data_IF_952797391677
#
_entry.id   IF_952797391677
#
_cell.length_a   1.000
_cell.length_b   1.000
_cell.length_c   1.000
_cell.angle_alpha   90.00
_cell.angle_beta   90.00
_cell.angle_gamma   90.00
#
_symmetry.space_group_name_H-M   'P 1'
#
loop_
_entity.id
_entity.type
_entity.pdbx_description
1 polymer ?
#
# COMPACT_ATOMS: atom_id res chain seq x y z
N UNK A 1 67.66 -2.07 -23.90
CA UNK A 1 67.11 -1.09 -23.63
C UNK A 1 65.94 -0.25 -23.86
N UNK A 2 65.54 0.43 -23.09
CA UNK A 2 63.84 0.80 -22.64
C UNK A 2 62.80 -0.11 -22.79
N UNK A 3 62.17 0.27 -21.81
CA UNK A 3 61.02 -0.71 -21.36
C UNK A 3 60.51 -1.39 -20.50
N UNK A 4 61.13 -1.43 -19.64
CA UNK A 4 60.89 -1.73 -18.02
C UNK A 4 60.67 -0.85 -17.25
N UNK A 5 61.06 0.85 -16.87
CA UNK A 5 60.83 1.21 -16.32
C UNK A 5 59.69 2.16 -15.94
N UNK A 6 58.08 2.02 -16.46
CA UNK A 6 57.05 2.82 -15.92
C UNK A 6 55.80 2.47 -15.14
N UNK A 7 56.16 1.67 -14.57
CA UNK A 7 55.00 1.03 -13.92
C UNK A 7 55.08 0.77 -12.34
N UNK A 8 55.78 1.73 -11.26
CA UNK A 8 56.46 1.73 -10.10
C UNK A 8 56.38 2.71 -9.69
N UNK A 9 55.93 3.91 -10.61
CA UNK A 9 55.61 5.22 -9.83
C UNK A 9 53.97 6.28 -10.16
N UNK A 10 53.18 5.48 -10.57
CA UNK A 10 51.57 5.85 -9.73
C UNK A 10 50.97 5.09 -8.62
N UNK A 11 51.86 4.91 -7.39
CA UNK A 11 51.30 3.64 -6.40
C UNK A 11 51.78 4.52 -5.57
N UNK A 12 51.71 6.05 -5.13
CA UNK A 12 51.95 6.51 -3.86
C UNK A 12 51.16 7.86 -4.11
N UNK A 13 49.90 8.07 -4.27
CA UNK A 13 49.25 9.11 -4.74
C UNK A 13 47.66 9.00 -3.99
N UNK A 14 47.24 7.26 -3.37
CA UNK A 14 46.20 7.27 -2.84
C UNK A 14 46.40 7.25 -1.41
N UNK A 15 46.79 8.55 -0.62
CA UNK A 15 46.79 8.48 0.71
C UNK A 15 44.89 8.24 1.06
N UNK A 16 45.21 6.91 1.23
CA UNK A 16 44.14 6.47 2.20
C UNK A 16 43.81 7.50 3.35
N UNK A 17 42.90 8.45 3.54
CA UNK A 17 42.94 9.85 4.41
C UNK A 17 42.32 8.97 5.56
N UNK A 18 42.79 8.06 6.51
CA UNK A 18 42.40 6.96 7.40
C UNK A 18 41.83 7.43 8.93
N UNK A 19 41.13 8.67 8.67
CA UNK A 19 40.89 9.59 9.86
C UNK A 19 39.69 8.70 10.26
N UNK A 20 39.71 8.41 11.74
CA UNK A 20 39.19 7.29 12.27
C UNK A 20 37.16 8.23 11.93
N UNK A 21 36.72 7.18 10.95
CA UNK A 21 35.32 7.67 10.88
C UNK A 21 34.78 7.26 12.19
N UNK A 22 34.11 8.51 13.09
CA UNK A 22 34.02 8.46 13.73
C UNK A 22 32.08 7.76 13.76
N UNK A 23 32.25 6.49 14.46
CA UNK A 23 30.96 5.88 13.99
C UNK A 23 29.82 6.22 15.22
N UNK A 24 30.12 6.93 15.59
CA UNK A 24 29.32 8.45 16.41
C UNK A 24 28.16 9.50 15.60
N UNK A 25 28.52 9.84 14.45
CA UNK A 25 28.41 10.57 14.03
C UNK A 25 27.06 10.33 13.38
N UNK A 26 25.73 10.64 12.98
CA UNK A 26 24.75 10.44 12.52
C UNK A 26 23.71 11.77 12.61
N UNK A 27 23.35 12.30 11.36
CA UNK A 27 23.36 11.21 9.99
C UNK A 27 24.54 12.04 9.24
N UNK A 28 24.95 11.01 8.47
CA UNK A 28 26.01 11.50 6.99
C UNK A 28 25.72 11.73 6.04
N UNK A 29 24.38 11.62 5.75
CA UNK A 29 24.15 11.63 4.17
C UNK A 29 22.39 11.93 4.36
N UNK A 30 22.21 12.38 3.53
CA UNK A 30 20.26 13.15 3.61
C UNK A 30 19.80 11.46 3.83
N UNK A 31 18.51 11.84 4.44
CA UNK A 31 17.64 10.78 5.03
C UNK A 31 16.43 10.91 4.39
N UNK A 32 15.57 10.14 3.92
CA UNK A 32 14.64 9.07 2.90
C UNK A 32 13.24 9.62 4.17
N UNK A 33 12.42 10.37 4.27
CA UNK A 33 11.15 10.24 4.27
C UNK A 33 10.27 9.84 3.37
N UNK A 34 9.91 8.58 3.55
CA UNK A 34 8.86 7.80 2.73
C UNK A 34 7.07 8.54 3.07
N UNK A 35 6.30 9.32 2.31
CA UNK A 35 5.11 9.93 2.77
C UNK A 35 4.21 8.60 1.63
N UNK A 36 3.70 7.33 2.08
CA UNK A 36 2.55 6.70 1.58
C UNK A 36 1.66 6.77 0.49
N UNK A 37 1.47 8.55 0.26
CA UNK A 37 0.17 9.18 -0.63
C UNK A 37 1.19 10.37 -2.01
N UNK A 38 0.33 10.78 -2.50
CA UNK A 38 0.60 11.35 -3.58
C UNK A 38 1.30 12.94 -3.19
N UNK A 39 2.07 13.39 -3.77
CA UNK A 39 2.82 14.95 -3.56
C UNK A 39 1.16 15.91 -3.66
N UNK A 40 1.75 16.78 -2.88
CA UNK A 40 0.85 17.83 -2.78
C UNK A 40 -0.79 17.76 -1.52
N UNK A 41 -0.86 16.77 -1.09
CA UNK A 41 -1.49 16.09 -0.62
C UNK A 41 -1.33 16.49 0.83
N UNK A 42 -2.63 16.29 2.09
CA UNK A 42 -2.83 16.71 3.22
C UNK A 42 -1.77 15.52 3.92
N UNK A 43 -0.87 14.91 3.81
CA UNK A 43 0.37 14.06 4.42
C UNK A 43 1.14 14.78 4.18
N UNK A 44 1.42 14.79 2.80
CA UNK A 44 2.60 15.23 2.20
C UNK A 44 3.27 17.05 2.38
N UNK A 45 2.10 17.74 2.47
CA UNK A 45 1.71 18.99 3.20
C UNK A 45 2.49 18.77 4.66
N UNK A 46 1.90 18.27 5.48
CA UNK A 46 2.19 18.29 6.79
C UNK A 46 4.07 17.36 6.80
N UNK A 47 4.23 16.49 6.22
CA UNK A 47 5.70 16.34 6.20
C UNK A 47 6.57 17.46 5.68
N UNK A 48 6.24 18.07 4.66
CA UNK A 48 6.86 19.35 4.22
C UNK A 48 7.00 20.70 5.37
N UNK A 49 6.08 20.72 6.24
CA UNK A 49 6.03 21.79 7.37
C UNK A 49 7.34 21.42 8.09
N UNK A 50 7.41 20.19 8.66
CA UNK A 50 8.24 19.46 9.39
C UNK A 50 9.89 19.46 9.05
N UNK A 51 9.71 19.02 7.85
CA UNK A 51 11.13 19.43 6.64
C UNK A 51 11.83 20.40 6.54
N UNK A 52 10.66 21.71 6.45
CA UNK A 52 10.80 23.08 6.12
C UNK A 52 11.70 23.45 7.37
N UNK A 53 11.10 23.45 8.23
CA UNK A 53 10.92 23.50 10.23
C UNK A 53 12.74 23.04 10.44
N UNK A 54 12.78 21.87 10.19
CA UNK A 54 14.09 21.15 10.60
C UNK A 54 15.34 21.67 9.60
N UNK A 55 14.88 22.16 8.39
CA UNK A 55 16.28 22.49 7.36
C UNK A 55 16.49 24.15 7.64
N UNK A 56 15.28 24.77 7.93
CA UNK A 56 15.45 26.32 7.94
C UNK A 56 16.17 26.53 9.39
N UNK A 57 16.05 25.42 10.91
CA UNK A 57 15.95 25.94 12.05
C UNK A 57 17.98 24.93 12.37
N UNK A 58 18.36 24.11 11.26
CA UNK A 58 19.29 22.98 11.10
C UNK A 58 19.52 22.15 12.60
N UNK A 59 18.03 21.88 12.79
CA UNK A 59 17.76 20.91 13.60
C UNK A 59 18.39 19.43 13.42
N UNK A 60 18.72 18.89 11.82
CA UNK A 60 19.72 17.77 11.60
C UNK A 60 20.91 18.30 11.08
N UNK A 61 22.21 18.03 10.86
CA UNK A 61 23.19 18.04 9.95
C UNK A 61 22.65 17.65 8.54
N UNK A 62 21.77 16.82 8.05
CA UNK A 62 21.99 16.52 6.91
C UNK A 62 20.31 16.38 6.64
N UNK A 63 20.04 17.51 5.39
CA UNK A 63 18.84 16.97 4.90
C UNK A 63 17.40 15.79 5.28
N UNK A 64 16.57 16.53 5.06
CA UNK A 64 15.00 15.39 5.31
C UNK A 64 14.87 15.41 3.85
N UNK A 65 14.28 14.43 3.73
CA UNK A 65 14.16 13.90 1.71
C UNK A 65 12.83 13.42 1.24
N UNK A 66 11.95 14.29 1.44
CA UNK A 66 10.38 13.73 1.33
C UNK A 66 10.29 12.26 -0.68
N UNK A 67 9.59 11.31 -0.15
CA UNK A 67 9.64 10.46 -1.04
C UNK A 67 8.42 9.97 -1.16
N UNK A 68 7.24 10.49 -2.16
CA UNK A 68 6.10 10.04 -2.09
C UNK A 68 6.21 8.56 -2.87
N UNK A 69 5.21 7.85 -2.12
CA UNK A 69 5.11 6.39 -2.39
C UNK A 69 3.43 6.02 -2.88
N UNK A 70 2.69 6.66 -3.08
CA UNK A 70 1.28 6.43 -3.10
C UNK A 70 0.66 4.47 -3.70
N UNK A 71 -0.12 4.06 -3.00
CA UNK A 71 -0.82 3.26 -3.22
C UNK A 71 -1.76 2.26 -2.50
N UNK A 72 -2.77 1.69 -2.52
CA UNK A 72 -3.48 0.66 -1.20
C UNK A 72 -3.33 0.92 -0.18
N UNK A 73 -4.05 2.30 -0.03
CA UNK A 73 -3.76 3.05 1.32
C UNK A 73 -2.81 3.51 1.84
N UNK A 74 -1.79 3.24 1.59
CA UNK A 74 -0.54 3.55 2.06
C UNK A 74 0.44 2.42 2.52
N UNK A 75 -0.36 1.11 2.33
CA UNK A 75 0.80 -0.11 2.78
C UNK A 75 1.59 -0.40 1.07
N UNK A 76 1.61 0.16 -0.02
CA UNK A 76 2.85 0.35 -1.01
C UNK A 76 4.27 0.88 -0.17
N UNK A 77 3.79 2.19 0.10
CA UNK A 77 5.06 2.79 1.27
C UNK A 77 5.35 2.01 2.23
N UNK A 78 4.49 1.97 2.84
CA UNK A 78 5.18 1.53 4.18
C UNK A 78 5.69 -0.02 4.33
N UNK A 79 5.18 -1.00 3.04
CA UNK A 79 6.19 -2.18 3.19
C UNK A 79 7.57 -1.95 2.69
N UNK A 80 7.17 -1.17 1.72
CA UNK A 80 8.96 -0.87 1.47
C UNK A 80 10.01 -0.04 2.35
N UNK A 81 8.82 0.61 3.51
CA UNK A 81 9.57 0.63 4.57
C UNK A 81 10.06 -0.18 5.29
N UNK A 82 9.11 -0.70 5.65
CA UNK A 82 9.37 -1.87 6.23
C UNK A 82 10.42 -2.97 6.27
N UNK A 83 10.68 -3.00 4.62
CA UNK A 83 12.28 -3.65 4.21
C UNK A 83 13.06 -3.33 3.93
N UNK A 84 12.81 -2.03 4.60
CA UNK A 84 14.63 -1.29 4.32
C UNK A 84 15.48 -1.36 4.99
N UNK A 85 16.61 -0.86 4.64
CA UNK A 85 17.78 -1.50 5.64
C UNK A 85 17.42 -0.97 7.38
N UNK A 86 18.03 -1.17 8.18
CA UNK A 86 17.26 -0.39 9.72
C UNK A 86 18.64 0.44 10.09
N UNK A 87 18.63 1.16 9.37
CA UNK A 87 19.94 2.67 8.72
C UNK A 87 19.83 3.84 9.63
N UNK A 88 18.30 4.36 9.98
CA UNK A 88 18.04 5.24 10.48
C UNK A 88 17.99 6.34 9.07
N UNK A 89 18.42 6.00 7.67
CA UNK A 89 18.22 6.60 6.71
C UNK A 89 17.13 6.53 5.50
N UNK A 90 16.08 5.70 6.27
CA UNK A 90 14.69 5.47 5.38
C UNK A 90 13.97 5.34 6.48
N UNK A 91 12.65 6.47 6.68
CA UNK A 91 11.63 6.59 7.69
C UNK A 91 10.54 6.77 7.02
N UNK A 92 9.41 6.49 7.82
CA UNK A 92 7.95 6.35 7.25
C UNK A 92 7.22 7.51 7.87
N UNK A 93 6.46 8.43 7.42
CA UNK A 93 5.48 9.04 7.95
C UNK A 93 3.87 8.38 7.08
N UNK A 94 3.18 7.93 8.11
CA UNK A 94 2.08 7.22 7.92
C UNK A 94 1.34 7.57 9.29
N UNK A 95 -0.27 8.26 9.24
CA UNK A 95 -1.21 8.39 10.20
C UNK A 95 -1.65 6.78 10.31
N UNK A 96 -3.34 6.62 11.22
CA UNK A 96 -3.55 5.46 11.46
C UNK A 96 -3.65 4.39 10.93
N UNK A 97 -3.79 5.09 9.31
CA UNK A 97 -4.01 3.81 8.55
C UNK A 97 -2.73 2.69 8.96
N UNK A 98 -1.48 2.90 9.06
CA UNK A 98 -0.87 1.82 9.77
C UNK A 98 -1.84 0.32 10.49
N UNK A 99 -2.67 0.87 11.45
CA UNK A 99 -3.40 0.23 12.26
C UNK A 99 -4.79 -0.39 11.54
N UNK A 100 -5.39 0.67 11.31
CA UNK A 100 -6.26 0.15 10.17
C UNK A 100 -6.56 -0.81 8.74
N UNK A 101 -5.05 -0.69 8.29
CA UNK A 101 -4.59 -1.68 7.31
C UNK A 101 -4.86 -3.15 7.71
N UNK A 102 -3.96 -3.38 8.65
CA UNK A 102 -3.67 -4.10 9.83
C UNK A 102 -5.38 -5.33 9.62
N UNK A 103 -6.22 -4.30 10.72
CA UNK A 103 -7.05 -4.96 11.08
C UNK A 103 -8.61 -4.81 9.62
N UNK A 104 -8.64 -4.38 8.97
CA UNK A 104 -9.36 -4.33 7.32
C UNK A 104 -8.58 -5.67 6.63
N UNK A 105 -7.43 -6.44 7.31
CA UNK A 105 -6.95 -7.32 6.00
C UNK A 105 -6.31 -6.86 5.16
N UNK A 106 -5.75 -5.32 4.70
CA UNK A 106 -5.42 -4.49 3.71
C UNK A 106 -3.78 -4.38 3.74
N UNK A 107 -3.47 -5.14 4.67
CA UNK A 107 -1.70 -5.37 4.98
C UNK A 107 -1.89 -6.80 6.18
N UNK A 108 -0.72 -7.35 6.08
CA UNK A 108 -0.45 -8.65 7.14
C UNK A 108 0.04 -7.91 8.08
N UNK A 109 0.97 -6.78 8.30
CA UNK A 109 1.36 -6.10 9.27
C UNK A 109 0.62 -4.83 9.64
N UNK A 110 1.08 -4.83 11.06
CA UNK A 110 0.76 -3.08 12.05
C UNK A 110 1.90 -2.25 12.23
N UNK A 111 1.72 -1.83 13.52
CA UNK A 111 2.88 -0.36 13.86
C UNK A 111 3.69 -1.98 14.90
N UNK A 112 3.98 -2.99 14.56
CA UNK A 112 4.65 -4.01 15.22
C UNK A 112 5.98 -4.46 14.81
N UNK A 113 5.34 -4.31 13.26
CA UNK A 113 6.52 -4.40 12.37
C UNK A 113 7.58 -2.84 11.89
N UNK A 114 7.76 -2.45 12.83
CA UNK A 114 8.80 -0.84 12.71
C UNK A 114 8.53 -0.44 14.27
N UNK A 115 10.05 -0.19 14.56
CA UNK A 115 10.40 1.29 15.63
C UNK A 115 9.37 2.27 15.44
N UNK A 116 8.94 2.66 16.62
CA UNK A 116 8.17 4.21 16.77
C UNK A 116 9.27 5.26 17.16
N UNK A 117 9.13 6.03 16.22
CA UNK A 117 10.40 7.41 16.82
C UNK A 117 8.94 8.26 17.33
N UNK A 118 7.80 9.00 16.95
CA UNK A 118 7.06 10.30 17.05
C UNK A 118 5.75 10.01 16.69
N UNK A 119 5.02 10.55 17.54
CA UNK A 119 3.97 11.13 17.14
C UNK A 119 3.44 12.84 16.72
N UNK A 120 3.38 13.20 16.12
CA UNK A 120 3.84 14.36 15.60
C UNK A 120 2.43 15.35 15.48
N UNK A 121 1.46 15.25 15.84
CA UNK A 121 -0.04 15.90 15.45
C UNK A 121 -1.49 15.44 15.42
N UNK A 122 -2.41 15.39 15.64
CA UNK A 122 -3.49 14.55 15.43
C UNK A 122 -4.46 15.30 14.89
N UNK A 123 -5.62 14.82 14.78
CA UNK A 123 -6.39 14.92 13.38
C UNK A 123 -8.30 14.53 13.36
N UNK A 124 -8.84 14.91 14.44
CA UNK A 124 -10.10 14.13 14.43
C UNK A 124 -11.12 14.28 13.88
N UNK A 125 -11.80 13.02 13.52
CA UNK A 125 -12.74 13.47 12.39
C UNK A 125 -14.24 13.66 12.34
N UNK A 126 -14.86 14.47 11.61
CA UNK A 126 -16.46 15.27 11.77
C UNK A 126 -17.12 13.97 10.95
N UNK A 127 -17.94 13.07 11.86
CA UNK A 127 -19.66 12.71 10.93
C UNK A 127 -20.20 13.85 10.33
N UNK A 128 -20.43 13.66 8.89
CA UNK A 128 -21.05 15.05 8.33
C UNK A 128 -22.26 14.07 7.12
N UNK A 129 -23.07 14.64 6.60
CA UNK A 129 -23.92 14.35 5.96
C UNK A 129 -24.40 15.41 4.88
N UNK A 130 -25.20 15.63 4.19
CA UNK A 130 -25.84 16.34 2.85
C UNK A 130 -27.18 17.25 4.04
N UNK A 131 -27.28 18.41 3.91
CA UNK A 131 -27.74 19.69 4.47
C UNK A 131 -29.42 19.21 4.12
N UNK A 132 -29.86 18.74 3.61
CA UNK A 132 -30.90 18.40 3.74
C UNK A 132 -31.01 16.56 3.77
N UNK A 133 -30.17 15.49 4.51
CA UNK A 133 -30.66 14.21 5.48
C UNK A 133 -31.51 15.17 6.28
N UNK A 134 -32.25 13.73 6.29
CA UNK A 134 -33.22 13.87 7.78
C UNK A 134 -32.37 13.76 8.99
N UNK A 135 -31.63 13.39 9.15
CA UNK A 135 -30.69 13.33 10.36
C UNK A 135 -30.16 14.46 11.09
N UNK A 136 -30.51 15.13 11.88
CA UNK A 136 -29.94 16.38 12.82
C UNK A 136 -29.30 15.89 13.59
N UNK A 137 -28.87 14.85 14.29
CA UNK A 137 -27.73 14.58 15.31
C UNK A 137 -27.18 13.03 15.19
N UNK A 138 -26.03 12.76 15.54
CA UNK A 138 -25.94 11.71 15.54
C UNK A 138 -26.82 10.38 16.01
N UNK A 139 -27.85 10.57 17.81
CA UNK A 139 -28.13 9.25 17.67
C UNK A 139 -29.59 9.18 16.76
N UNK A 140 -30.14 9.71 16.24
CA UNK A 140 -30.95 9.92 15.18
C UNK A 140 -30.23 8.94 14.01
N UNK A 141 -29.29 9.50 12.97
CA UNK A 141 -28.40 8.36 12.48
C UNK A 141 -28.42 7.14 13.28
N UNK A 142 -28.02 6.70 14.19
CA UNK A 142 -27.72 5.69 14.46
C UNK A 142 -28.90 4.91 15.21
N UNK A 143 -30.18 5.44 15.79
CA UNK A 143 -31.27 4.74 15.86
C UNK A 143 -31.84 4.09 14.39
N UNK A 144 -31.66 4.49 13.22
CA UNK A 144 -31.83 4.55 12.20
C UNK A 144 -31.36 3.69 11.57
N UNK A 145 -30.22 3.25 11.57
CA UNK A 145 -28.72 2.21 11.46
C UNK A 145 -29.23 0.99 12.05
N UNK A 146 -30.29 1.32 13.22
CA UNK A 146 -30.52 -0.05 13.71
C UNK A 146 -31.75 -0.39 13.47
N UNK A 147 -32.79 0.70 13.04
CA UNK A 147 -33.76 0.13 12.91
C UNK A 147 -34.10 -0.24 11.62
N UNK A 148 -33.45 0.63 10.56
CA UNK A 148 -33.24 -0.15 9.16
C UNK A 148 -31.76 -0.16 8.87
N UNK A 149 -31.81 -1.49 9.25
CA UNK A 149 -30.10 -2.15 8.76
C UNK A 149 -29.58 -1.68 7.39
N UNK A 150 -28.40 -1.52 6.95
CA UNK A 150 -27.91 -1.39 5.59
C UNK A 150 -28.85 -0.26 4.70
N UNK A 151 -29.55 0.19 4.96
CA UNK A 151 -30.29 1.62 4.40
C UNK A 151 -29.51 2.75 4.30
N UNK A 152 -28.94 3.18 4.87
CA UNK A 152 -27.60 4.18 4.81
C UNK A 152 -26.21 3.86 4.27
N UNK A 153 -25.86 5.01 3.47
CA UNK A 153 -25.07 4.52 2.48
C UNK A 153 -24.10 5.23 3.10
N UNK A 154 -23.02 4.78 3.70
CA UNK A 154 -21.83 5.37 4.18
C UNK A 154 -20.60 5.53 3.40
N UNK A 155 -19.90 6.52 2.42
CA UNK A 155 -18.76 6.86 1.94
C UNK A 155 -17.75 6.56 2.55
N UNK A 156 -16.76 5.57 2.09
CA UNK A 156 -15.53 5.42 2.74
C UNK A 156 -14.37 5.53 1.68
N UNK A 157 -13.03 5.33 2.09
CA UNK A 157 -12.31 4.43 1.67
C UNK A 157 -11.83 3.20 2.09
N UNK A 158 -12.38 2.11 2.43
CA UNK A 158 -12.24 1.07 2.53
C UNK A 158 -10.41 0.75 3.42
N UNK A 159 -10.76 0.02 4.29
CA UNK A 159 -9.72 -0.06 4.76
C UNK A 159 -8.88 0.94 5.57
N UNK A 160 -9.70 1.97 5.12
CA UNK A 160 -8.58 3.56 5.85
C UNK A 160 -9.63 4.14 7.16
N UNK A 161 -9.03 5.11 7.98
CA UNK A 161 -9.30 5.34 8.96
C UNK A 161 -11.04 6.19 9.05
N UNK A 162 -11.38 6.50 7.78
CA UNK A 162 -12.66 6.63 7.11
C UNK A 162 -13.74 5.72 7.20
N UNK A 163 -13.19 4.36 6.70
CA UNK A 163 -14.15 3.09 6.96
C UNK A 163 -13.97 3.01 8.42
N UNK A 164 -13.18 3.00 9.34
CA UNK A 164 -13.35 3.24 10.69
C UNK A 164 -13.89 3.73 11.49
N UNK A 165 -14.51 4.72 11.07
CA UNK A 165 -15.23 5.97 11.70
C UNK A 165 -16.63 5.56 11.80
N UNK A 166 -17.12 4.76 10.66
CA UNK A 166 -18.32 3.95 10.49
C UNK A 166 -18.57 2.74 11.29
N UNK A 167 -17.28 1.93 11.12
CA UNK A 167 -17.15 0.92 11.84
C UNK A 167 -17.09 1.28 13.93
N UNK A 168 -16.56 1.99 14.17
CA UNK A 168 -16.57 2.41 15.45
C UNK A 168 -17.99 2.90 15.73
N UNK A 169 -18.60 3.42 15.06
CA UNK A 169 -19.85 3.70 15.34
C UNK A 169 -20.66 2.84 15.40
N UNK A 170 -20.75 1.46 14.67
CA UNK A 170 -21.48 0.43 14.19
C UNK A 170 -21.34 0.20 15.97
N UNK A 171 -19.95 -0.25 16.25
CA UNK A 171 -19.97 -1.26 17.04
C UNK A 171 -20.39 -0.65 18.68
N UNK A 172 -20.58 0.78 18.70
CA UNK A 172 -21.86 0.88 19.77
C UNK A 172 -22.77 1.26 20.21
N UNK A 173 -23.46 0.17 18.90
CA UNK A 173 -24.90 -0.29 19.06
C UNK A 173 -25.49 -0.78 18.45
N UNK A 174 -25.76 -1.76 19.29
CA UNK A 174 -25.98 -3.33 18.62
C UNK A 174 -27.04 -3.33 18.15
N UNK A 175 -26.81 -3.69 16.44
CA UNK A 175 -27.76 -4.04 15.06
C UNK A 175 -27.88 -2.39 14.63
N UNK A 176 -26.95 -1.75 14.67
CA UNK A 176 -26.66 -0.79 13.72
C UNK A 176 -26.01 -1.32 12.53
N UNK A 177 -26.50 -0.98 11.35
CA UNK A 177 -25.59 -1.33 10.32
C UNK A 177 -25.55 -0.23 8.84
N UNK A 178 -24.51 0.23 8.50
CA UNK A 178 -23.66 1.12 7.05
C UNK A 178 -24.00 -0.09 5.98
N UNK A 179 -24.58 0.66 5.24
CA UNK A 179 -24.09 0.23 3.69
C UNK A 179 -22.94 0.92 3.15
N UNK A 180 -21.35 0.56 3.41
CA UNK A 180 -20.31 1.19 2.71
C UNK A 180 -20.12 1.10 0.87
N UNK A 181 -19.21 1.88 0.76
CA UNK A 181 -19.41 1.96 -0.46
C UNK A 181 -17.91 2.85 -0.46
N UNK A 182 -17.30 1.88 -1.66
CA UNK A 182 -15.53 2.36 -1.93
C UNK A 182 -15.58 3.76 -2.72
N UNK A 183 -15.40 4.48 -1.89
CA UNK A 183 -15.16 5.88 -3.11
C UNK A 183 -13.73 6.84 -3.28
N UNK A 184 -13.00 6.66 -1.82
CA UNK A 184 -11.44 7.21 -1.93
C UNK A 184 -11.46 8.19 -0.55
N UNK A 185 -10.85 9.07 -1.44
CA UNK A 185 -10.53 10.25 -0.54
C UNK A 185 -11.41 11.14 -0.61
N UNK A 186 -11.39 12.18 0.33
CA UNK A 186 -12.94 13.07 1.24
C UNK A 186 -13.00 13.92 -0.48
N UNK A 187 -12.52 14.58 -0.76
CA UNK A 187 -13.27 14.98 -2.15
C UNK A 187 -13.92 14.40 -3.09
N UNK A 188 -13.67 12.99 -3.16
CA UNK A 188 -14.67 12.20 -3.89
C UNK A 188 -15.58 11.83 -3.20
N UNK A 189 -15.45 11.76 -1.79
CA UNK A 189 -17.28 11.23 -0.86
C UNK A 189 -17.76 12.56 -0.69
N UNK A 190 -17.17 13.51 -0.94
CA UNK A 190 -17.82 14.97 -0.76
C UNK A 190 -18.81 15.12 -2.20
N UNK A 191 -18.03 14.88 -3.57
CA UNK A 191 -18.76 14.38 -4.98
C UNK A 191 -19.70 13.38 -4.62
N UNK A 192 -19.42 12.53 -4.20
CA UNK A 192 -20.80 11.29 -4.02
C UNK A 192 -21.79 12.05 -2.85
N UNK A 193 -21.58 12.61 -2.36
CA UNK A 193 -22.65 13.67 -1.05
C UNK A 193 -23.74 14.35 -1.56
N UNK A 194 -23.05 14.82 -2.19
CA UNK A 194 -23.71 16.12 -3.30
C UNK A 194 -24.42 15.68 -4.58
N UNK A 195 -23.65 14.36 -5.06
CA UNK A 195 -24.52 14.16 -5.97
C UNK A 195 -26.12 12.79 -5.57
N UNK A 196 -25.86 12.68 -3.92
CA UNK A 196 -27.37 11.87 -3.41
C UNK A 196 -26.75 10.69 -3.70
N UNK A 197 -25.76 10.63 -4.20
CA UNK A 197 -25.03 8.64 -3.98
C UNK A 197 -24.70 8.13 -2.77
N UNK A 198 -24.46 8.90 -1.94
CA UNK A 198 -24.45 8.62 -0.23
C UNK A 198 -24.92 9.59 0.72
N UNK A 199 -25.14 8.82 1.94
CA UNK A 199 -25.99 9.24 3.12
C UNK A 199 -24.94 10.27 4.13
N UNK A 200 -24.06 9.70 4.30
CA UNK A 200 -22.86 9.97 5.41
C UNK A 200 -21.49 9.74 4.95
N UNK A 201 -20.84 10.34 5.21
CA UNK A 201 -19.49 10.15 5.54
C UNK A 201 -18.45 10.54 6.51
N UNK A 202 -17.38 10.64 6.87
CA UNK A 202 -16.44 11.21 7.64
C UNK A 202 -15.26 11.98 7.02
N UNK A 203 -15.21 13.51 7.93
CA UNK A 203 -14.05 13.72 7.13
C UNK A 203 -13.01 14.72 8.11
N UNK A 204 -11.86 14.59 7.52
CA UNK A 204 -11.16 16.01 8.80
C UNK A 204 -11.45 17.32 8.77
N UNK A 205 -11.59 17.76 10.31
CA UNK A 205 -11.77 19.09 10.43
C UNK A 205 -12.07 19.86 9.12
N UNK A 206 -10.58 19.79 8.34
CA UNK A 206 -9.85 21.12 7.49
C UNK A 206 -11.28 20.78 6.25
N UNK A 207 -11.18 19.24 5.57
CA UNK A 207 -11.97 19.01 5.01
C UNK A 207 -13.54 19.55 5.25
N UNK A 208 -14.02 19.26 6.39
CA UNK A 208 -15.33 19.62 6.76
C UNK A 208 -15.74 21.20 6.73
N UNK A 209 -14.42 21.88 6.82
CA UNK A 209 -14.67 23.55 7.20
C UNK A 209 -14.45 23.70 5.56
N UNK A 210 -13.65 23.15 4.64
CA UNK A 210 -13.89 23.75 3.37
C UNK A 210 -15.22 23.59 2.22
N UNK A 211 -15.90 22.21 3.36
CA UNK A 211 -17.26 21.59 2.13
C UNK A 211 -18.54 22.07 2.82
N UNK A 212 -18.46 22.57 3.68
CA UNK A 212 -19.49 23.21 4.96
C UNK A 212 -20.41 24.43 3.80
N UNK A 213 -19.41 25.50 3.24
CA UNK A 213 -20.23 26.31 2.48
C UNK A 213 -21.31 25.47 1.04
N UNK A 214 -20.90 24.30 0.66
CA UNK A 214 -21.40 23.83 -0.07
C UNK A 214 -22.69 23.07 -0.21
N UNK A 215 -22.84 22.76 1.24
CA UNK A 215 -24.30 22.11 2.02
C UNK A 215 -24.21 21.04 2.44
N UNK A 216 -23.09 20.33 3.26
CA UNK A 216 -22.96 19.54 4.55
C UNK A 216 -23.23 20.21 5.71
N UNK A 217 -23.42 19.18 6.65
CA UNK A 217 -24.06 19.30 8.16
C UNK A 217 -22.98 18.32 8.46
N UNK A 218 -22.06 18.62 9.80
CA UNK A 218 -21.25 18.08 10.81
C UNK A 218 -22.92 17.44 11.66
N UNK A 219 -23.02 16.26 12.43
CA UNK A 219 -24.00 15.89 12.98
C UNK A 219 -22.74 15.60 14.74
N UNK A 220 -21.35 15.18 14.35
CA UNK A 220 -20.58 14.75 15.39
C UNK A 220 -19.24 15.24 15.26
N UNK A 221 -18.47 15.31 16.26
CA UNK A 221 -16.83 15.14 16.13
C UNK A 221 -16.62 14.03 17.01
N UNK A 222 -15.69 13.22 16.31
CA UNK A 222 -15.28 11.94 16.66
C UNK A 222 -13.77 12.27 17.93
N UNK A 223 -13.46 13.38 18.20
CA UNK A 223 -12.77 13.90 18.88
C UNK A 223 -12.74 13.76 20.69
N UNK A 224 -11.73 13.91 21.60
CA UNK A 224 -12.02 13.60 23.15
C UNK A 224 -12.92 14.59 23.53
N UNK A 225 -12.80 15.54 22.81
CA UNK A 225 -13.47 17.42 23.44
C UNK A 225 -13.87 17.86 21.85
N UNK A 226 -14.56 18.82 22.05
CA UNK A 226 -14.69 19.93 21.02
C UNK A 226 -13.56 20.52 20.51
N UNK A 227 -13.38 21.11 18.94
CA UNK A 227 -12.15 21.38 18.18
C UNK A 227 -12.82 23.04 18.85
N UNK A 228 -11.62 23.84 18.75
CA UNK A 228 -12.13 25.63 19.18
C UNK A 228 -12.37 25.85 17.74
N UNK A 229 -12.12 25.61 16.23
CA UNK A 229 -12.23 25.97 15.41
C UNK A 229 -14.09 25.88 14.73
N UNK A 230 -14.44 24.76 16.02
CA UNK A 230 -15.94 24.30 15.70
C UNK A 230 -16.76 23.84 16.87
N UNK A 231 -16.79 25.44 18.03
CA UNK A 231 -17.27 25.10 19.12
C UNK A 231 -18.08 24.28 19.47
N UNK A 232 -19.47 24.85 18.76
CA UNK A 232 -20.63 24.62 18.92
C UNK A 232 -21.39 22.77 18.22
N UNK A 233 -19.98 22.37 18.07
CA UNK A 233 -20.38 20.81 17.10
C UNK A 233 -19.96 20.30 18.00
N UNK A 234 -21.13 19.45 18.81
CA UNK A 234 -20.74 18.26 19.96
C UNK A 234 -20.00 16.99 19.73
N UNK A 235 -19.09 16.09 20.41
CA UNK A 235 -18.32 15.28 20.28
C UNK A 235 -19.62 14.46 19.89
N UNK A 236 -18.76 12.94 19.86
CA UNK A 236 -19.93 11.55 19.78
C UNK A 236 -20.10 10.88 21.48
N UNK A 237 -19.03 11.25 21.82
CA UNK A 237 -19.16 11.13 23.50
C UNK A 237 -20.11 11.94 24.15
N UNK A 238 -20.25 13.15 24.00
CA UNK A 238 -20.82 14.39 24.52
C UNK A 238 -22.31 13.63 24.35
N UNK A 239 -22.53 13.09 22.73
CA UNK A 239 -24.12 12.79 21.96
C UNK A 239 -24.63 11.25 22.95
N UNK A 240 -23.71 10.29 23.92
CA UNK A 240 -23.82 9.30 24.42
C UNK A 240 -23.35 8.00 23.76
N UNK A 241 -22.16 8.26 22.91
CA UNK A 241 -21.10 7.53 22.03
C UNK A 241 -20.09 7.86 22.10
N UNK A 242 -19.38 6.34 22.93
CA UNK A 242 -17.86 6.58 22.95
C UNK A 242 -17.41 6.22 22.16
N UNK A 243 -16.85 6.98 20.99
CA UNK A 243 -16.44 7.09 20.12
C UNK A 243 -15.28 7.96 19.55
N UNK A 244 -14.00 7.86 19.46
CA UNK A 244 -12.60 9.11 19.00
C UNK A 244 -12.24 8.10 18.01
N UNK A 245 -12.35 8.81 16.65
CA UNK A 245 -11.79 8.69 15.19
C UNK A 245 -10.23 9.78 15.59
N UNK A 246 -9.27 9.55 15.39
CA UNK A 246 -8.38 10.90 14.91
C UNK A 246 -7.22 10.13 14.71
N UNK A 247 -6.83 10.87 13.82
CA UNK A 247 -5.34 10.67 13.18
C UNK A 247 -4.01 11.03 13.14
N UNK A 248 -3.61 10.43 14.20
CA UNK A 248 -2.01 11.03 14.41
C UNK A 248 -1.07 10.41 13.41
N UNK A 249 -0.11 11.68 13.41
CA UNK A 249 0.51 11.14 12.54
C UNK A 249 1.77 10.62 13.03
N UNK A 250 1.97 9.77 12.68
CA UNK A 250 3.44 8.83 13.29
C UNK A 250 4.24 8.96 12.49
N UNK A 251 5.65 8.80 13.44
CA UNK A 251 6.98 9.10 12.49
C UNK A 251 7.48 7.32 12.55
N UNK A 252 8.14 6.31 11.90
CA UNK A 252 8.17 4.99 12.16
C UNK A 252 9.71 5.18 10.98
N UNK A 253 10.62 3.76 11.80
CA UNK A 253 11.90 3.30 11.45
C UNK A 253 11.62 1.78 10.74
N UNK A 254 12.29 1.28 10.06
CA UNK A 254 12.69 -0.08 9.64
C UNK A 254 13.25 -0.81 11.54
N UNK A 255 12.35 -2.20 11.11
CA UNK A 255 12.23 -2.52 12.83
C UNK A 255 13.87 -2.85 13.02
N UNK A 256 14.55 -2.93 14.25
CA UNK A 256 15.81 -3.02 13.93
C UNK A 256 17.11 -1.91 14.26
N UNK A 257 16.38 -0.32 14.22
CA UNK A 257 16.89 0.52 13.78
C UNK A 257 18.15 1.09 15.09
N UNK A 258 19.09 1.48 14.90
CA UNK A 258 19.57 1.81 16.41
C UNK A 258 19.02 2.71 17.50
N UNK A 259 18.86 2.94 18.27
CA UNK A 259 18.28 3.77 18.99
C UNK A 259 19.06 5.04 19.13
N UNK A 260 20.32 5.61 19.14
CA UNK A 260 20.80 6.17 18.87
C UNK A 260 20.48 6.96 17.97
N UNK A 261 19.63 6.13 16.80
CA UNK A 261 19.29 7.05 15.36
C UNK A 261 18.21 7.56 15.71
N UNK A 262 16.98 6.48 16.51
CA UNK A 262 15.93 6.90 16.85
C UNK A 262 15.60 8.20 17.40
N UNK A 263 16.71 8.57 18.64
CA UNK A 263 16.33 9.69 19.44
C UNK A 263 17.01 10.87 18.51
N UNK A 264 17.85 10.25 17.70
CA UNK A 264 18.07 11.59 16.75
C UNK A 264 16.95 12.64 16.06
N UNK A 265 16.61 11.56 15.56
CA UNK A 265 15.16 12.13 14.81
C UNK A 265 13.98 12.40 15.87
N UNK A 266 14.03 11.74 16.91
CA UNK A 266 12.90 12.01 17.46
C UNK A 266 13.11 13.67 18.10
N UNK A 267 13.84 14.04 18.47
CA UNK A 267 15.09 15.03 19.05
C UNK A 267 14.61 16.52 17.88
N UNK A 268 15.09 16.24 16.70
CA UNK A 268 14.93 17.02 15.73
C UNK A 268 13.24 17.25 15.62
N UNK A 269 12.65 16.24 15.40
CA UNK A 269 11.26 16.19 15.44
C UNK A 269 10.50 17.32 16.57
N UNK A 270 11.02 16.78 17.64
CA UNK A 270 10.42 17.39 18.91
C UNK A 270 10.87 19.13 19.01
N UNK A 271 12.01 19.69 18.67
CA UNK A 271 12.31 21.12 18.51
C UNK A 271 11.45 21.66 16.90
N UNK A 272 11.39 21.23 15.82
CA UNK A 272 10.72 21.63 14.90
C UNK A 272 9.13 21.48 15.50
N UNK A 273 8.52 20.85 16.04
CA UNK A 273 7.30 20.82 16.75
C UNK A 273 6.78 22.09 17.63
N UNK A 274 8.09 23.13 18.34
CA UNK A 274 8.27 24.18 19.01
C UNK A 274 8.47 25.08 18.03
N UNK A 275 8.69 25.19 16.39
CA UNK A 275 8.47 26.44 16.12
C UNK A 275 7.54 27.26 15.84
N UNK A 276 7.03 28.34 15.81
CA UNK A 276 5.82 28.97 15.91
C UNK A 276 5.42 28.80 14.29
N UNK A 277 6.61 28.55 13.51
CA UNK A 277 6.01 28.05 11.87
C UNK A 277 5.12 27.12 11.90
N UNK A 278 5.80 26.06 12.47
CA UNK A 278 4.69 24.62 12.46
C UNK A 278 3.38 24.77 13.14
N UNK A 279 3.47 25.49 14.48
CA UNK A 279 2.25 25.47 15.20
C UNK A 279 1.41 26.28 14.64
N UNK A 280 1.98 27.53 13.88
CA UNK A 280 0.66 28.14 12.75
C UNK A 280 0.04 27.41 12.10
N UNK A 281 1.01 27.13 11.13
CA UNK A 281 0.69 25.70 9.72
C UNK A 281 -0.20 24.93 10.03
N UNK A 282 0.29 24.40 11.81
CA UNK A 282 -0.90 23.02 12.31
C UNK A 282 -2.41 23.15 12.22
N UNK A 283 -2.17 24.78 12.84
CA UNK A 283 -3.43 25.32 13.22
C UNK A 283 -4.69 25.74 11.85
N UNK A 284 -3.92 25.99 11.24
CA UNK A 284 -4.51 26.56 9.76
C UNK A 284 -4.69 24.95 9.13
N UNK A 285 -4.04 24.17 9.09
CA UNK A 285 -4.30 22.71 8.95
C UNK A 285 -5.65 22.12 9.80
N UNK A 286 -5.91 22.99 10.71
CA UNK A 286 -6.85 22.37 11.84
C UNK A 286 -6.46 20.67 12.50
N UNK A 287 -4.91 20.78 12.63
CA UNK A 287 -4.06 19.68 13.50
C UNK A 287 -3.46 19.76 14.55
N UNK A 288 -4.46 19.19 15.40
CA UNK A 288 -3.63 19.44 17.27
C UNK A 288 -2.33 18.82 17.01
N UNK A 289 -1.65 19.86 17.60
CA UNK A 289 -0.18 19.72 17.66
C UNK A 289 0.22 18.64 18.78
N UNK A 290 0.61 17.47 18.36
CA UNK A 290 1.07 17.02 19.83
C UNK A 290 2.14 16.75 19.49
N UNK A 291 3.36 16.00 20.33
CA UNK A 291 4.59 15.41 20.39
C UNK A 291 4.13 14.45 21.18
N UNK A 292 4.25 13.00 20.42
CA UNK A 292 4.52 11.90 21.62
C UNK A 292 5.66 11.33 21.27
N UNK A 293 6.68 10.57 21.68
CA UNK A 293 8.24 9.59 22.00
C UNK A 293 8.34 8.85 23.19
N UNK A 294 8.86 8.00 23.31
CA UNK A 294 9.46 6.67 23.95
C UNK A 294 8.04 6.05 24.67
N UNK A 295 8.02 5.52 26.05
CA UNK A 295 6.61 4.71 26.40
C UNK A 295 5.49 5.44 26.30
N UNK A 296 5.17 6.70 26.27
CA UNK A 296 3.70 7.62 26.45
C UNK A 296 3.45 6.96 24.74
N UNK A 297 4.15 7.24 23.81
CA UNK A 297 4.26 6.97 22.25
C UNK A 297 3.60 5.03 22.45
N UNK A 298 4.04 4.28 22.97
CA UNK A 298 3.98 2.87 22.64
C UNK A 298 2.35 2.79 23.50
N UNK A 299 2.05 3.40 24.68
CA UNK A 299 1.06 3.06 24.91
C UNK A 299 0.16 3.87 24.12
N UNK A 300 0.26 4.85 23.89
CA UNK A 300 -0.36 5.62 22.60
C UNK A 300 -1.21 4.47 21.52
N UNK A 301 0.14 4.22 20.72
CA UNK A 301 -0.81 2.95 19.55
C UNK A 301 -1.08 2.11 19.92
N UNK A 302 -0.90 1.31 21.28
CA UNK A 302 -1.50 -0.03 21.98
C UNK A 302 -3.12 0.11 22.25
N UNK A 303 -3.13 1.68 22.63
CA UNK A 303 -4.50 2.03 22.65
C UNK A 303 -5.29 2.15 21.71
N UNK A 304 -4.67 2.91 20.89
CA UNK A 304 -5.78 3.08 19.10
C UNK A 304 -5.32 1.85 18.84
N UNK A 305 -4.55 0.77 18.67
CA UNK A 305 -4.43 -0.83 18.16
C UNK A 305 -6.31 -1.13 18.60
N UNK A 306 -6.30 -1.34 20.04
CA UNK A 306 -7.07 -2.02 20.44
C UNK A 306 -8.85 -1.52 20.06
N UNK A 307 -9.11 0.23 20.35
CA UNK A 307 -10.34 0.88 19.54
C UNK A 307 -10.24 0.65 17.99
N UNK A 308 -9.49 0.26 17.49
CA UNK A 308 -9.51 -0.02 15.76
C UNK A 308 -9.59 -1.24 15.50
N UNK A 309 -9.30 -2.42 16.59
CA UNK A 309 -9.51 -3.99 16.60
C UNK A 309 -10.93 -4.71 16.84
N UNK A 310 -11.11 -3.61 17.91
CA UNK A 310 -12.51 -3.78 18.40
C UNK A 310 -13.96 -3.44 17.80
N UNK A 311 -13.23 -2.61 16.71
CA UNK A 311 -14.43 -1.99 15.39
C UNK A 311 -14.37 -3.06 14.45
N UNK A 312 -13.07 -4.04 14.00
CA UNK A 312 -12.99 -4.25 12.95
C UNK A 312 -13.92 -5.33 12.63
N UNK A 313 -14.23 -5.44 11.37
CA UNK A 313 -15.08 -6.66 10.97
C UNK A 313 -14.76 -8.02 10.83
N UNK A 314 -15.60 -8.89 11.63
CA UNK A 314 -14.68 -10.36 12.39
C UNK A 314 -14.64 -11.49 10.84
N UNK A 315 -15.09 -10.64 9.75
CA UNK A 315 -15.31 -11.51 8.89
C UNK A 315 -13.62 -11.57 7.96
N UNK A 316 -13.42 -12.46 8.34
CA UNK A 316 -11.88 -13.31 7.66
C UNK A 316 -13.19 -14.17 6.37
N UNK A 317 -13.52 -13.61 5.28
CA UNK A 317 -13.96 -14.51 4.03
C UNK A 317 -12.44 -15.48 3.59
N UNK A 318 -13.07 -17.00 4.50
CA UNK A 318 -12.22 -17.93 3.89
C UNK A 318 -12.47 -18.57 2.76
N UNK A 319 -11.89 -17.64 1.45
CA UNK A 319 -11.87 -17.51 0.62
C UNK A 319 -11.22 -19.36 0.35
N UNK A 320 -11.39 -20.39 -0.20
CA UNK A 320 -11.11 -21.97 -0.86
C UNK A 320 -9.75 -21.54 -1.26
N UNK A 321 -8.48 -21.92 -1.09
CA UNK A 321 -7.46 -21.85 -1.05
C UNK A 321 -7.19 -22.15 -3.03
N UNK A 322 -7.80 -21.69 -3.46
CA UNK A 322 -7.79 -21.62 -5.26
C UNK A 322 -6.66 -21.80 -5.54
N UNK A 323 -6.10 -20.88 -5.02
CA UNK A 323 -4.63 -20.59 -6.16
C UNK A 323 -3.48 -21.94 -5.80
N UNK A 324 -3.76 -22.68 -4.58
CA UNK A 324 -3.42 -23.64 -3.79
C UNK A 324 -3.62 -25.18 -4.86
N UNK A 325 -4.70 -24.74 -5.00
CA UNK A 325 -5.33 -26.22 -5.88
C UNK A 325 -5.12 -26.25 -7.09
N UNK A 326 -5.27 -24.94 -7.62
CA UNK A 326 -4.28 -24.71 -9.14
C UNK A 326 -3.04 -25.30 -8.98
N UNK A 327 -2.33 -24.39 -8.29
CA UNK A 327 -0.84 -24.98 -8.36
C UNK A 327 -0.40 -26.49 -8.23
N UNK A 328 -1.25 -27.26 -7.62
CA UNK A 328 -1.08 -28.62 -7.49
C UNK A 328 -1.63 -29.25 -8.98
N UNK A 329 -3.08 -28.80 -9.34
CA UNK A 329 -3.79 -29.35 -10.60
C UNK A 329 -2.21 -29.24 -11.41
N UNK A 330 -1.62 -28.10 -11.78
CA UNK A 330 -0.37 -27.97 -12.39
C UNK A 330 0.57 -28.63 -12.14
N UNK A 331 0.95 -29.54 -10.95
CA UNK A 331 2.06 -30.27 -10.66
C UNK A 331 1.43 -31.69 -11.40
N UNK A 332 0.01 -32.26 -10.66
CA UNK A 332 -0.15 -32.95 -11.38
C UNK A 332 -0.51 -33.55 -12.82
N UNK A 333 -0.75 -32.13 -13.67
CA UNK A 333 -1.22 -32.62 -14.96
C UNK A 333 0.43 -32.56 -15.52
N UNK A 334 1.40 -31.46 -15.48
CA UNK A 334 2.93 -31.81 -15.80
C UNK A 334 3.64 -33.33 -15.19
N UNK A 335 3.35 -33.55 -14.15
CA UNK A 335 3.37 -35.22 -13.92
C UNK A 335 2.84 -36.35 -14.50
N UNK A 336 1.93 -35.94 -15.03
CA UNK A 336 0.97 -37.13 -15.57
C UNK A 336 1.51 -36.82 -16.98
N UNK A 337 2.11 -35.82 -17.60
CA UNK A 337 2.34 -35.46 -18.98
C UNK A 337 4.01 -36.19 -18.80
N UNK A 338 4.76 -36.04 -18.10
CA UNK A 338 6.10 -36.22 -18.36
C UNK A 338 6.43 -38.07 -17.71
N UNK A 339 4.87 -38.47 -16.81
CA UNK A 339 5.22 -40.06 -17.21
C UNK A 339 4.37 -40.89 -18.68
N UNK A 340 3.27 -39.82 -19.36
CA UNK A 340 3.23 -40.18 -20.12
C UNK A 340 4.45 -40.51 -21.25
N UNK A 341 5.33 -38.88 -21.29
CA UNK A 341 6.40 -38.81 -22.39
C UNK A 341 7.49 -39.90 -22.00
N UNK A 342 7.69 -40.66 -20.66
CA UNK A 342 8.59 -41.40 -20.17
C UNK A 342 8.15 -42.67 -20.89
N UNK A 343 6.92 -43.33 -20.35
CA UNK A 343 6.18 -44.34 -21.14
C UNK A 343 6.22 -44.27 -22.34
N UNK A 344 6.20 -43.30 -23.31
CA UNK A 344 6.46 -43.10 -24.87
C UNK A 344 7.99 -43.65 -25.31
N UNK A 345 8.69 -43.25 -24.40
CA UNK A 345 10.17 -42.99 -24.37
C UNK A 345 10.77 -44.53 -24.29
N UNK A 346 10.06 -45.33 -23.10
CA UNK A 346 10.33 -46.56 -23.16
C UNK A 346 9.35 -48.10 -24.04
N UNK A 347 8.32 -47.57 -24.79
CA UNK A 347 7.62 -47.79 -25.19
C UNK A 347 8.38 -47.51 -27.13
N UNK A 348 8.75 -46.80 -27.72
CA UNK A 348 9.52 -46.67 -28.44
C UNK A 348 11.42 -46.82 -28.47
N UNK A 349 11.49 -48.12 -28.09
CA UNK A 349 12.92 -48.43 -28.17
C UNK A 349 12.87 -49.67 -29.09
N UNK A 350 12.49 -49.01 -30.45
CA UNK A 350 12.68 -49.50 -31.77
C UNK A 350 12.51 -48.24 -32.60
N UNK A 351 13.32 -47.94 -33.64
CA UNK A 351 12.60 -46.63 -34.61
C UNK A 351 13.20 -45.23 -34.14
N UNK A 352 14.19 -44.96 -32.91
CA UNK A 352 14.55 -43.52 -33.29
C UNK A 352 16.11 -43.84 -33.52
N UNK A 353 16.48 -43.62 -34.59
CA UNK A 353 18.00 -43.13 -35.26
C UNK A 353 17.67 -41.92 -36.70
N UNK A 354 16.42 -41.80 -36.88
CA UNK A 354 16.19 -40.79 -37.74
C UNK A 354 15.17 -39.31 -37.39
N UNK A 355 14.60 -39.38 -36.57
CA UNK A 355 14.07 -38.21 -35.98
C UNK A 355 14.94 -37.11 -35.59
N UNK A 356 16.12 -37.71 -34.52
CA UNK A 356 16.88 -36.84 -34.59
C UNK A 356 17.78 -35.78 -35.19
N UNK A 357 17.62 -36.17 -36.37
CA UNK A 357 18.29 -35.32 -37.73
C UNK A 357 17.53 -33.96 -38.76
N UNK A 358 16.24 -33.96 -38.29
CA UNK A 358 15.02 -33.27 -38.53
C UNK A 358 14.21 -31.94 -38.16
N UNK A 359 14.61 -32.00 -36.61
CA UNK A 359 14.50 -30.32 -35.84
C UNK A 359 15.19 -29.61 -36.57
N UNK A 360 14.23 -29.09 -37.99
CA UNK A 360 14.92 -27.72 -38.22
C UNK A 360 15.02 -26.73 -36.85
N UNK A 361 15.81 -25.91 -37.08
CA UNK A 361 16.15 -24.81 -35.90
C UNK A 361 14.43 -23.67 -36.46
N UNK A 362 14.29 -23.14 -35.47
CA UNK A 362 13.37 -21.92 -35.65
C UNK A 362 13.47 -21.19 -36.54
N UNK A 363 13.02 -20.90 -37.68
CA UNK A 363 13.30 -20.09 -38.53
C UNK A 363 13.48 -18.68 -38.05
N UNK A 364 14.36 -17.46 -38.71
CA UNK A 364 14.62 -16.25 -38.35
C UNK A 364 13.32 -15.75 -38.40
N UNK A 365 11.90 -16.06 -38.96
CA UNK A 365 10.94 -15.41 -39.08
C UNK A 365 9.89 -15.45 -38.24
N UNK A 366 9.90 -16.62 -37.07
CA UNK A 366 9.27 -17.24 -36.14
C UNK A 366 10.43 -15.87 -34.74
N UNK A 367 11.41 -16.62 -34.78
CA UNK A 367 12.09 -15.64 -33.84
C UNK A 367 11.72 -13.65 -33.78
N UNK A 368 11.78 -13.52 -35.07
CA UNK A 368 11.51 -11.90 -34.95
C UNK A 368 9.49 -12.23 -34.96
N UNK A 369 8.93 -13.13 -34.82
CA UNK A 369 7.60 -12.86 -34.36
C UNK A 369 6.99 -12.87 -32.91
N UNK A 370 8.04 -13.67 -32.13
CA UNK A 370 8.42 -13.48 -30.62
C UNK A 370 8.76 -12.26 -30.37
N UNK A 371 9.89 -12.34 -31.04
CA UNK A 371 10.36 -10.40 -30.49
C UNK A 371 9.01 -9.56 -30.64
N UNK A 372 8.40 -9.22 -31.43
CA UNK A 372 7.16 -8.67 -31.62
C UNK A 372 6.19 -8.27 -30.83
N UNK A 373 6.19 -9.99 -30.40
CA UNK A 373 4.89 -10.49 -29.47
C UNK A 373 5.26 -10.08 -27.95
N UNK A 374 6.69 -10.00 -27.62
CA UNK A 374 6.99 -9.69 -26.39
C UNK A 374 7.21 -8.38 -26.60
N UNK A 375 7.55 -7.24 -27.21
CA UNK A 375 7.20 -5.75 -27.02
C UNK A 375 5.57 -5.15 -26.70
N UNK A 376 5.10 -6.34 -27.83
CA UNK A 376 3.50 -5.63 -27.14
C UNK A 376 3.11 -6.24 -26.03
N UNK A 377 3.87 -7.52 -25.68
CA UNK A 377 3.08 -7.51 -24.12
C UNK A 377 3.97 -6.55 -23.49
N UNK A 378 5.22 -6.39 -23.51
CA UNK A 378 5.57 -5.32 -22.48
C UNK A 378 5.20 -4.07 -22.51
N UNK A 379 4.62 -3.50 -23.24
CA UNK A 379 3.81 -2.05 -23.91
C UNK A 379 2.32 -2.60 -23.23
N UNK A 380 1.71 -3.47 -23.04
CA UNK A 380 0.82 -3.58 -22.80
C UNK A 380 0.80 -3.64 -21.27
N UNK A 381 1.61 -4.28 -20.39
CA UNK A 381 1.58 -4.17 -18.88
C UNK A 381 1.95 -2.52 -18.56
N UNK A 382 3.22 -1.86 -19.46
CA UNK A 382 3.70 -0.66 -19.06
C UNK A 382 2.49 0.67 -19.03
N UNK A 383 1.77 0.14 -19.88
CA UNK A 383 0.21 1.06 -20.01
C UNK A 383 -1.17 0.80 -19.87
N UNK A 384 -0.95 -0.74 -18.98
CA UNK A 384 -1.65 -0.55 -18.10
C UNK A 384 -3.03 -1.35 -18.74
N UNK A 385 -2.62 -1.78 -20.43
CA UNK A 385 -4.10 -2.09 -21.28
C UNK A 385 -4.90 -3.34 -21.26
N UNK A 386 -3.82 -3.78 -19.98
CA UNK A 386 -4.65 -5.44 -19.48
C UNK A 386 -3.87 -5.38 -18.24
N UNK A 387 -4.42 -6.54 -17.65
CA UNK A 387 -3.71 -7.08 -16.09
C UNK A 387 -3.00 -8.19 -16.58
N UNK A 388 -2.08 -8.02 -15.75
CA UNK A 388 -0.49 -8.97 -15.88
C UNK A 388 -1.24 -10.51 -16.17
N UNK A 389 -2.78 -10.99 -15.79
CA UNK A 389 -3.05 -12.75 -16.02
C UNK A 389 -3.16 -12.98 -17.27
N UNK A 390 -4.54 -11.93 -17.77
CA UNK A 390 -4.79 -11.91 -19.47
C UNK A 390 -3.74 -11.39 -20.64
N UNK A 391 -2.64 -10.62 -20.16
CA UNK A 391 -1.51 -10.32 -20.81
C UNK A 391 -0.68 -11.21 -21.11
N UNK A 392 -0.70 -12.74 -19.75
CA UNK A 392 0.49 -13.32 -19.99
C UNK A 392 0.22 -14.48 -20.52
N UNK A 393 -1.40 -15.05 -20.34
CA UNK A 393 -1.79 -15.97 -20.86
C UNK A 393 -1.97 -15.31 -22.46
N UNK A 394 -2.49 -14.92 -22.85
CA UNK A 394 -2.75 -14.12 -24.32
C UNK A 394 -0.98 -14.45 -24.90
N UNK A 395 0.12 -13.66 -24.57
CA UNK A 395 1.42 -13.63 -24.97
C UNK A 395 1.62 -15.28 -24.98
N UNK A 396 1.60 -16.18 -23.91
CA UNK A 396 1.97 -17.78 -23.80
C UNK A 396 0.90 -18.32 -24.99
N UNK A 397 0.02 -18.01 -25.20
CA UNK A 397 -0.54 -19.14 -26.49
C UNK A 397 0.34 -18.42 -27.64
N UNK A 398 -0.16 -17.22 -28.00
CA UNK A 398 0.56 -16.91 -29.54
C UNK A 398 2.11 -17.18 -29.36
N UNK A 399 3.08 -16.99 -28.73
CA UNK A 399 4.36 -17.76 -28.73
C UNK A 399 4.69 -18.94 -28.70
N UNK A 400 3.83 -19.83 -27.86
CA UNK A 400 3.75 -21.45 -27.55
C UNK A 400 2.92 -21.40 -29.26
N UNK A 401 1.99 -21.40 -29.83
CA UNK A 401 1.51 -21.19 -30.67
C UNK A 401 2.53 -21.02 -32.57
N UNK A 402 3.12 -20.29 -32.65
CA UNK A 402 4.45 -19.70 -33.16
C UNK A 402 5.16 -20.95 -33.31
N UNK A 403 5.85 -21.37 -32.03
CA UNK A 403 6.96 -22.19 -31.90
C UNK A 403 6.33 -23.60 -32.02
N UNK A 404 5.48 -24.00 -31.98
CA UNK A 404 4.75 -25.50 -32.03
C UNK A 404 4.02 -25.32 -34.12
N UNK A 405 3.64 -24.04 -34.64
CA UNK A 405 3.35 -24.23 -35.78
C UNK A 405 3.93 -25.57 -36.83
N UNK A 406 4.73 -25.57 -36.97
CA UNK A 406 5.07 -26.75 -37.83
C UNK A 406 4.87 -27.94 -37.26
N UNK A 407 4.58 -28.02 -36.05
CA UNK A 407 4.26 -29.79 -35.47
C UNK A 407 2.41 -29.92 -35.78
N UNK A 408 1.96 -28.47 -35.41
CA UNK A 408 0.29 -28.19 -35.55
C UNK A 408 0.16 -28.57 -37.47
N UNK A 409 0.81 -27.75 -37.93
CA UNK A 409 0.86 -28.18 -39.43
C UNK A 409 1.04 -29.22 -40.00
N UNK A 410 1.57 -29.96 -39.14
CA UNK A 410 1.67 -31.65 -39.82
C UNK A 410 0.46 -32.81 -39.62
N UNK A 411 0.14 -32.95 -40.81
CA UNK A 411 -1.29 -34.13 -41.14
C UNK A 411 -1.32 -35.13 -39.59
N UNK A 412 0.21 -35.30 -38.39
CA UNK A 412 -0.32 -36.88 -38.04
C UNK A 412 -1.23 -35.99 -36.59
N UNK A 413 -1.14 -34.21 -35.81
CA UNK A 413 -1.70 -33.91 -34.93
C UNK A 413 -3.11 -33.65 -35.20
N UNK A 414 -4.41 -33.98 -34.20
CA UNK A 414 -5.26 -33.27 -34.09
C UNK A 414 -5.33 -31.49 -33.30
N UNK A 415 -5.48 -30.86 -34.56
CA UNK A 415 -5.65 -29.37 -34.73
C UNK A 415 -6.19 -28.79 -33.35
N UNK A 416 -7.32 -29.48 -32.93
CA UNK A 416 -8.12 -28.85 -32.20
C UNK A 416 -7.72 -29.46 -30.58
N UNK A 417 -7.65 -30.52 -29.91
CA UNK A 417 -6.35 -31.14 -29.25
C UNK A 417 -5.37 -30.42 -28.55
N UNK A 418 -4.72 -29.93 -29.92
CA UNK A 418 -3.34 -29.18 -29.74
C UNK A 418 -3.50 -27.62 -29.42
N UNK A 419 -4.41 -27.50 -29.68
CA UNK A 419 -4.84 -26.07 -29.47
C UNK A 419 -5.46 -25.38 -28.21
N UNK A 420 -6.16 -26.75 -27.78
CA UNK A 420 -7.04 -26.56 -26.13
C UNK A 420 -6.02 -27.05 -25.46
N UNK A 421 -5.25 -27.95 -25.81
CA UNK A 421 -3.84 -28.11 -24.74
C UNK A 421 -2.87 -26.83 -24.48
N UNK A 422 -2.35 -25.81 -25.56
CA UNK A 422 -2.44 -24.99 -25.35
C UNK A 422 -2.74 -24.03 -24.25
N UNK A 423 -3.87 -23.45 -24.97
CA UNK A 423 -4.77 -22.29 -24.15
C UNK A 423 -4.82 -22.82 -22.82
N UNK A 424 -5.45 -24.39 -22.28
CA UNK A 424 -5.46 -24.78 -20.75
C UNK A 424 -3.61 -24.58 -20.74
N UNK A 425 -2.35 -24.62 -20.75
CA UNK A 425 -1.06 -24.66 -20.03
C UNK A 425 -1.12 -22.67 -20.39
N UNK A 426 -1.55 -22.26 -21.09
CA UNK A 426 -0.99 -20.68 -21.24
C UNK A 426 -1.72 -20.04 -19.82
N UNK A 427 -2.88 -20.43 -19.50
CA UNK A 427 -3.81 -20.08 -18.82
C UNK A 427 -3.54 -20.50 -17.54
N UNK A 428 -3.15 -21.75 -17.48
CA UNK A 428 -2.34 -22.38 -15.76
C UNK A 428 -0.56 -21.14 -15.59
N UNK A 429 -0.21 -21.81 -16.44
CA UNK A 429 1.18 -20.83 -16.21
C UNK A 429 1.33 -19.29 -16.41
N UNK A 430 0.24 -18.85 -16.59
CA UNK A 430 0.03 -17.29 -16.13
C UNK A 430 -0.58 -17.12 -14.63
N UNK A 431 -1.39 -17.96 -14.50
CA UNK A 431 -1.75 -17.76 -12.86
C UNK A 431 -0.86 -18.11 -11.95
N UNK A 432 -0.29 -18.96 -12.23
CA UNK A 432 1.19 -19.66 -11.37
C UNK A 432 2.35 -18.69 -11.42
N UNK A 433 2.50 -18.28 -12.42
CA UNK A 433 3.44 -16.91 -12.35
C UNK A 433 2.92 -15.76 -11.49
N UNK A 434 1.58 -15.30 -12.03
CA UNK A 434 1.93 -14.20 -11.22
C UNK A 434 1.23 -14.96 -9.83
N UNK A 435 1.05 -15.70 -9.05
CA UNK A 435 1.28 -15.86 -7.66
C UNK A 435 2.53 -16.04 -7.40
N UNK A 436 3.60 -16.46 -8.16
CA UNK A 436 4.90 -16.88 -7.58
C UNK A 436 5.44 -15.48 -7.80
N UNK A 437 5.48 -14.06 -8.39
CA UNK A 437 5.43 -12.99 -8.45
C UNK A 437 4.92 -12.28 -7.81
N UNK A 438 3.81 -12.55 -7.17
CA UNK A 438 2.98 -11.40 -6.19
C UNK A 438 3.54 -12.09 -4.45
N UNK A 439 3.49 -12.95 -4.57
CA UNK A 439 3.12 -13.92 -3.36
C UNK A 439 4.33 -14.33 -2.76
N UNK A 440 5.27 -15.04 -3.42
CA UNK A 440 6.40 -15.68 -3.30
C UNK A 440 7.74 -14.56 -3.49
N UNK A 441 7.71 -13.94 -4.58
CA UNK A 441 8.86 -12.71 -4.78
C UNK A 441 8.40 -11.30 -4.89
N UNK A 442 7.30 -11.49 -4.24
CA UNK A 442 6.60 -10.02 -3.82
C UNK A 442 7.11 -8.95 -4.79
N UNK A 443 6.82 -9.05 -6.00
CA UNK A 443 7.17 -8.35 -6.91
C UNK A 443 5.80 -7.65 -7.36
N UNK A 444 5.16 -6.59 -7.48
CA UNK A 444 4.24 -5.89 -7.62
C UNK A 444 3.83 -6.29 -9.38
N UNK A 445 2.94 -6.39 -9.80
CA UNK A 445 2.80 -6.74 -11.12
C UNK A 445 1.31 -5.82 -11.88
N UNK A 446 1.86 -5.32 -13.26
CA UNK A 446 0.29 -4.11 -13.10
C UNK A 446 -0.94 -5.07 -13.74
#
# INVERSE_FOLDING_TARGET
MCWIGCCLLIMSLCGCDDSPQDSRVYPRRPIKLVVPFGAGGGSDTFARVLQNAIETHRLLPQRLVIINVPGAGGTIGSRRVKNARPDGYTLLLLHDGILTARHSGSASYGADAFIPIAGTGNASQVIAVNDNSPYADLPALMRDATEHPDSIVFAANMGAPSHFAGLMLQSKKVGAKFRFTQTGGGAKRFAAMQGGHVDVSSFSIAEYIQFKPSGIRALALLGPQRHPDLPELATATEQGLDVINENMQFWWAPLGTPADRIETIADALQAAMQTDQVRQTLAEMKITPTMLRGPALDVEIDQRDRMIAAAAPTSELHLPPFADYALVGFIMTAAAASIQSFRRRTAMRRETVDLARNGRPANRAQLAGIGCLTIGYVISLQFGLAGFVPATAVYALLSGGILLWPLLASRQTNPIKATLTLLIVSVMMSVVMHHLFTEVLVVDLP
#
